data_IF_301886949215
#
_entry.id   IF_301886949215
#
_cell.length_a   1.000
_cell.length_b   1.000
_cell.length_c   1.000
_cell.angle_alpha   90.00
_cell.angle_beta   90.00
_cell.angle_gamma   90.00
#
_symmetry.space_group_name_H-M   'P 1'
#
loop_
_entity.id
_entity.type
_entity.pdbx_description
1 polymer ?
#
# COMPACT_ATOMS: atom_id res chain seq x y z
N UNK A 1 -14.84 11.02 5.35
CA UNK A 1 -14.89 10.21 4.98
C UNK A 1 -14.19 9.57 4.93
N UNK A 2 -13.71 7.86 5.63
CA UNK A 2 -12.42 7.12 5.18
C UNK A 2 -11.95 5.93 4.59
N UNK A 3 -11.71 6.36 3.79
CA UNK A 3 -11.93 5.27 2.52
C UNK A 3 -10.56 3.98 2.22
N UNK A 4 -10.94 3.07 3.23
CA UNK A 4 -9.89 1.96 3.00
C UNK A 4 -10.48 0.38 2.61
N UNK A 5 -11.45 0.64 1.35
CA UNK A 5 -11.79 0.05 0.14
C UNK A 5 -10.62 -0.37 -0.93
N UNK A 6 -9.64 -1.55 -0.61
CA UNK A 6 -8.69 -1.73 -1.92
C UNK A 6 -8.93 -3.44 -1.89
N UNK A 7 -8.56 -4.13 -3.19
CA UNK A 7 -7.76 -5.38 -2.74
C UNK A 7 -6.30 -5.16 -2.81
N UNK A 8 -5.84 -5.77 -1.92
CA UNK A 8 -4.51 -5.54 -1.44
C UNK A 8 -3.11 -6.82 -1.65
N UNK A 9 -4.07 -8.26 -2.36
CA UNK A 9 -3.23 -9.06 -1.97
C UNK A 9 -2.44 -9.16 -3.83
N UNK A 10 -0.92 -8.64 -3.43
CA UNK A 10 -0.04 -8.51 -4.34
C UNK A 10 -0.16 -9.82 -5.74
N UNK A 11 -0.01 -11.33 -5.05
CA UNK A 11 0.07 -12.39 -6.42
C UNK A 11 -1.39 -12.65 -7.03
N UNK A 12 -2.88 -11.81 -6.60
CA UNK A 12 -3.53 -11.83 -7.20
C UNK A 12 -3.60 -10.83 -8.08
N UNK A 13 -2.75 -9.61 -7.72
CA UNK A 13 -3.26 -8.37 -8.27
C UNK A 13 -2.26 -8.03 -9.48
N UNK A 14 -0.87 -9.08 -9.07
CA UNK A 14 -0.01 -9.52 -10.25
C UNK A 14 -0.49 -10.34 -11.44
N UNK A 15 -1.29 -11.75 -11.30
CA UNK A 15 -2.25 -12.15 -11.94
C UNK A 15 -3.42 -11.27 -13.12
N UNK A 16 -4.19 -10.29 -11.90
CA UNK A 16 -5.25 -9.63 -12.52
C UNK A 16 -5.23 -8.10 -12.35
N UNK A 17 -4.32 -7.84 -13.30
CA UNK A 17 -3.62 -5.76 -13.09
C UNK A 17 -5.10 -5.78 -13.35
N UNK A 18 -6.07 -6.04 -14.25
CA UNK A 18 -7.40 -4.83 -14.37
C UNK A 18 -8.53 -4.91 -13.20
N UNK A 19 -7.88 -5.80 -12.40
CA UNK A 19 -8.54 -5.63 -10.63
C UNK A 19 -8.56 -4.18 -9.92
N UNK A 20 -7.11 -4.20 -9.90
CA UNK A 20 -6.59 -3.43 -9.30
C UNK A 20 -6.78 -1.73 -10.02
N UNK A 21 -7.00 -2.13 -11.16
CA UNK A 21 -7.37 -0.26 -12.15
C UNK A 21 -8.70 -0.15 -11.98
N UNK A 22 -9.59 -1.30 -11.88
CA UNK A 22 -11.51 -1.11 -11.81
C UNK A 22 -11.15 -1.06 -10.14
N UNK A 23 -10.84 -1.67 -8.94
CA UNK A 23 -11.30 -1.99 -7.48
C UNK A 23 -10.46 -0.64 -7.15
N UNK A 24 -9.44 -0.90 -7.82
CA UNK A 24 -8.20 0.65 -6.65
C UNK A 24 -8.49 1.88 -7.56
N UNK A 25 -7.88 1.85 -8.70
CA UNK A 25 -7.65 3.26 -8.87
C UNK A 25 -9.35 3.88 -9.22
N UNK A 26 -9.87 3.71 -10.11
CA UNK A 26 -11.29 3.79 -10.41
C UNK A 26 -12.10 3.98 -9.45
N UNK A 27 -12.21 2.98 -8.29
CA UNK A 27 -13.08 2.97 -7.46
C UNK A 27 -12.85 3.86 -6.27
N UNK A 28 -11.42 4.28 -6.73
CA UNK A 28 -11.09 5.44 -5.22
C UNK A 28 -11.32 6.66 -6.25
N UNK A 29 -11.31 7.28 -7.25
CA UNK A 29 -11.40 8.48 -8.13
C UNK A 29 -12.89 8.80 -7.65
N UNK A 30 -13.52 7.55 -8.39
CA UNK A 30 -15.06 7.97 -7.72
C UNK A 30 -15.65 8.76 -6.59
N UNK A 31 -14.73 7.69 -5.47
CA UNK A 31 -15.25 8.34 -4.19
C UNK A 31 -14.88 9.31 -3.76
N UNK A 32 -13.95 10.07 -4.32
CA UNK A 32 -13.09 11.30 -3.92
C UNK A 32 -13.79 12.04 -4.77
N UNK A 33 -14.52 11.66 -6.33
CA UNK A 33 -15.18 13.00 -6.84
C UNK A 33 -16.56 13.29 -6.40
N UNK A 34 -17.03 11.71 -6.05
CA UNK A 34 -18.11 11.97 -5.07
C UNK A 34 -18.18 12.58 -4.31
N UNK A 35 -17.26 12.78 -3.23
CA UNK A 35 -17.02 13.29 -1.80
C UNK A 35 -16.90 14.99 -2.01
N UNK A 36 -16.08 15.04 -3.15
CA UNK A 36 -16.02 16.88 -3.65
C UNK A 36 -17.20 17.71 -4.24
N UNK A 37 -18.28 16.73 -4.73
CA UNK A 37 -19.81 16.76 -5.18
C UNK A 37 -20.32 16.83 -4.47
N UNK A 38 -20.09 16.53 -3.04
CA UNK A 38 -21.47 16.52 -1.67
C UNK A 38 -20.57 17.03 -0.77
N UNK A 39 -19.44 18.01 -0.90
CA UNK A 39 -19.38 18.63 0.08
C UNK A 39 -18.73 18.48 1.35
N UNK A 40 -18.03 17.00 1.03
CA UNK A 40 -17.40 16.29 2.16
C UNK A 40 -16.34 17.06 2.93
N UNK A 41 -16.15 17.36 4.08
CA UNK A 41 -15.08 17.90 4.39
C UNK A 41 -13.73 17.74 4.51
N UNK A 42 -13.93 16.14 4.41
CA UNK A 42 -12.67 15.52 4.93
C UNK A 42 -12.78 14.38 4.19
N UNK A 43 -11.30 13.80 3.41
CA UNK A 43 -11.50 12.90 3.17
C UNK A 43 -10.06 12.04 3.72
N UNK A 44 -10.13 10.79 3.96
CA UNK A 44 -8.72 10.43 4.46
C UNK A 44 -8.11 8.81 3.84
N UNK A 45 -7.65 8.88 3.06
CA UNK A 45 -7.51 7.57 2.26
C UNK A 45 -6.26 7.13 2.45
N UNK A 46 -7.00 5.63 3.01
CA UNK A 46 -5.84 4.89 3.45
C UNK A 46 -4.82 4.08 2.23
N UNK A 47 -3.88 4.55 2.54
CA UNK A 47 -2.65 3.75 1.90
C UNK A 47 -1.62 2.93 2.77
N UNK A 48 -0.36 2.47 1.78
CA UNK A 48 0.47 1.65 2.40
C UNK A 48 2.01 1.86 2.11
N UNK A 49 3.50 0.91 2.81
CA UNK A 49 4.29 1.15 2.19
C UNK A 49 4.68 0.85 0.95
N UNK A 50 3.70 -0.18 0.55
CA UNK A 50 3.79 -0.67 -0.82
C UNK A 50 3.98 0.12 -2.03
N UNK A 51 3.14 1.64 -1.42
CA UNK A 51 3.09 2.48 -2.35
C UNK A 51 4.20 3.47 -2.97
N UNK A 52 5.31 3.42 -1.59
CA UNK A 52 6.60 3.66 -1.84
C UNK A 52 7.69 2.87 -2.46
N UNK A 53 7.98 3.85 -4.15
CA UNK A 53 8.21 2.92 -5.15
C UNK A 53 8.31 1.33 -5.73
N UNK A 54 7.19 1.25 -6.12
CA UNK A 54 6.46 -0.07 -6.05
C UNK A 54 6.83 -0.88 -6.91
N UNK A 55 7.05 -2.18 -6.39
CA UNK A 55 7.40 -3.19 -7.24
C UNK A 55 6.52 -4.26 -7.97
N UNK A 56 4.92 -4.00 -7.80
CA UNK A 56 4.13 -4.54 -7.65
C UNK A 56 2.83 -3.95 -8.27
N UNK A 57 2.10 -4.35 -9.14
CA UNK A 57 0.47 -3.44 -9.33
C UNK A 57 0.07 -3.35 -7.92
N UNK A 58 -0.39 -3.59 -7.29
CA UNK A 58 -0.97 -2.87 -6.22
C UNK A 58 -0.42 -2.10 -5.26
N UNK A 59 0.69 -2.12 -5.12
CA UNK A 59 1.63 -0.83 -5.06
C UNK A 59 1.44 0.15 -5.95
N UNK A 60 1.38 0.16 -6.71
CA UNK A 60 1.31 1.38 -8.08
C UNK A 60 -0.04 1.91 -8.49
N UNK A 61 -1.06 0.60 -8.14
CA UNK A 61 -2.48 1.06 -8.23
C UNK A 61 -2.35 1.82 -6.90
N UNK A 62 -2.10 1.94 -5.70
CA UNK A 62 -2.41 2.96 -4.34
C UNK A 62 -1.20 4.06 -4.95
N UNK A 63 -0.38 4.11 -5.21
CA UNK A 63 0.32 5.94 -5.58
C UNK A 63 -0.58 6.20 -6.57
N UNK A 64 -0.81 5.63 -7.14
CA UNK A 64 -2.15 6.34 -8.64
C UNK A 64 -3.12 6.77 -7.48
N UNK A 65 -3.69 6.27 -6.80
CA UNK A 65 -5.03 6.78 -5.79
C UNK A 65 -3.86 8.53 -4.86
N UNK A 66 -3.13 7.94 -4.53
CA UNK A 66 -2.05 9.66 -4.02
C UNK A 66 -2.24 10.58 -4.44
N UNK A 67 -1.65 10.05 -6.22
CA UNK A 67 -1.52 11.24 -7.31
C UNK A 67 -2.82 11.58 -7.11
N UNK A 68 -4.01 11.12 -7.58
CA UNK A 68 -6.05 11.35 -7.68
C UNK A 68 -5.75 12.47 -6.53
N UNK A 69 -5.61 12.04 -5.68
CA UNK A 69 -5.54 12.75 -4.02
C UNK A 69 -5.41 14.11 -4.33
N UNK A 70 -3.84 14.25 -4.56
CA UNK A 70 -3.35 15.31 -4.69
C UNK A 70 -3.53 16.09 -5.77
N UNK A 71 -3.87 16.11 -6.70
CA UNK A 71 -4.65 16.58 -8.41
C UNK A 71 -6.04 17.33 -7.95
N UNK A 72 -6.66 16.70 -6.57
CA UNK A 72 -7.75 17.28 -6.08
C UNK A 72 -7.79 18.26 -5.11
N UNK A 73 -6.46 19.06 -4.67
CA UNK A 73 -6.52 19.98 -3.54
C UNK A 73 -6.84 21.20 -4.08
N UNK A 74 -7.50 21.91 -3.25
CA UNK A 74 -8.01 23.17 -3.47
C UNK A 74 -9.58 23.41 -4.32
N UNK A 75 -10.53 22.44 -3.67
CA UNK A 75 -11.62 22.10 -3.86
C UNK A 75 -12.55 22.04 -3.41
N UNK A 76 -12.09 22.37 -1.71
CA UNK A 76 -13.27 22.50 -0.75
C UNK A 76 -12.83 21.57 -0.07
N UNK A 77 -13.02 20.11 -0.57
CA UNK A 77 -12.68 19.06 0.41
C UNK A 77 -11.68 18.54 1.08
N UNK A 78 -10.84 18.65 1.92
CA UNK A 78 -9.61 18.29 2.40
C UNK A 78 -9.18 16.81 1.86
N UNK A 79 -8.50 16.47 1.28
CA UNK A 79 -8.09 15.03 0.93
C UNK A 79 -6.82 14.95 1.81
N UNK A 80 -6.07 14.13 2.26
CA UNK A 80 -5.02 13.36 3.14
C UNK A 80 -4.91 11.99 2.96
N UNK A 81 -3.47 11.26 2.53
CA UNK A 81 -2.96 9.81 2.71
C UNK A 81 -2.45 9.70 3.94
N UNK A 82 -3.00 8.42 4.54
CA UNK A 82 -2.21 7.76 5.64
C UNK A 82 -1.38 6.81 5.16
N UNK A 83 0.05 6.37 4.82
CA UNK A 83 0.72 5.29 4.66
C UNK A 83 0.94 4.62 5.97
N UNK A 84 1.08 3.18 5.68
CA UNK A 84 1.48 2.59 7.19
C UNK A 84 1.57 1.16 6.82
N UNK A 85 2.61 0.30 7.64
CA UNK A 85 3.30 -1.13 6.85
C UNK A 85 1.86 -2.20 7.35
N UNK A 86 2.53 -3.11 7.70
CA UNK A 86 1.49 -4.47 7.88
C UNK A 86 1.11 -4.40 9.08
N UNK A 87 -0.52 -4.74 9.04
CA UNK A 87 -1.22 -4.75 10.75
C UNK A 87 -1.56 -6.34 10.85
N UNK A 88 -1.22 -6.86 12.11
CA UNK A 88 -0.84 -7.56 13.08
C UNK A 88 -2.48 -7.98 12.61
N UNK A 89 -2.39 -9.86 12.68
CA UNK A 89 -4.09 -10.21 12.47
C UNK A 89 -4.56 -9.71 11.15
N UNK A 90 -4.35 -8.98 10.31
CA UNK A 90 -4.82 -8.59 9.57
C UNK A 90 -5.29 -9.75 8.56
N UNK A 91 -6.94 -9.77 7.91
CA UNK A 91 -7.25 -11.31 6.95
C UNK A 91 -6.45 -11.25 5.86
N UNK A 92 -5.76 -12.20 5.26
CA UNK A 92 -5.21 -12.85 4.39
C UNK A 92 -3.95 -12.76 4.60
N UNK A 93 -2.99 -12.27 5.78
CA UNK A 93 -1.84 -11.55 6.36
C UNK A 93 -1.06 -13.55 6.67
N UNK A 94 0.22 -13.01 6.92
CA UNK A 94 1.00 -14.26 7.47
C UNK A 94 0.92 -14.89 8.25
N UNK A 95 0.78 -13.83 9.25
CA UNK A 95 0.06 -14.71 11.09
C UNK A 95 -1.26 -15.69 11.07
N UNK A 96 -2.20 -15.18 10.73
CA UNK A 96 -3.25 -16.51 10.14
C UNK A 96 -3.04 -17.65 9.14
N UNK A 97 -2.02 -17.15 8.08
CA UNK A 97 -1.48 -18.54 7.35
C UNK A 97 -0.34 -19.68 8.47
N UNK A 98 0.51 -19.13 9.17
CA UNK A 98 1.49 -20.09 9.93
C UNK A 98 0.54 -20.26 10.93
N UNK A 99 -0.82 -19.89 11.82
CA UNK A 99 -1.77 -20.44 12.89
C UNK A 99 -1.80 -21.74 12.30
N UNK A 100 -2.58 -21.30 10.78
CA UNK A 100 -3.34 -22.98 10.17
C UNK A 100 -2.71 -23.49 9.86
N UNK A 101 -1.01 -23.34 9.73
CA UNK A 101 -0.47 -24.57 8.83
C UNK A 101 0.22 -25.00 10.04
N UNK A 102 0.68 -24.44 11.52
CA UNK A 102 0.94 -24.66 13.21
C UNK A 102 0.00 -25.96 13.64
N UNK A 103 -1.79 -25.50 13.32
CA UNK A 103 -2.47 -26.26 13.88
C UNK A 103 -3.04 -27.32 13.17
N UNK A 104 -2.17 -27.85 11.58
CA UNK A 104 -2.28 -28.69 10.47
C UNK A 104 -1.19 -29.46 10.56
N UNK A 105 -0.37 -29.32 11.46
CA UNK A 105 1.17 -30.09 11.89
C UNK A 105 2.41 -29.61 10.78
N UNK A 106 2.14 -28.51 10.12
CA UNK A 106 3.22 -27.78 9.51
C UNK A 106 3.36 -28.63 7.47
N UNK A 107 4.47 -27.66 7.43
CA UNK A 107 5.49 -27.18 7.46
C UNK A 107 4.74 -25.70 7.64
N UNK A 108 5.39 -24.76 7.86
CA UNK A 108 5.47 -23.18 8.17
C UNK A 108 6.26 -23.09 6.97
N UNK A 109 5.53 -22.31 6.08
CA UNK A 109 6.17 -21.49 5.04
C UNK A 109 6.60 -20.40 4.73
N UNK A 110 7.92 -19.78 4.79
CA UNK A 110 8.52 -18.62 4.56
C UNK A 110 8.46 -18.18 3.13
N UNK A 111 8.27 -17.19 3.07
CA UNK A 111 9.06 -16.81 1.51
C UNK A 111 10.46 -16.71 1.38
N UNK A 112 11.47 -16.20 2.10
CA UNK A 112 12.67 -15.56 2.21
C UNK A 112 13.46 -15.61 3.44
N UNK A 113 14.55 -16.21 4.09
CA UNK A 113 15.26 -16.32 5.12
C UNK A 113 15.40 -14.53 6.44
N UNK A 114 15.60 -13.85 4.86
CA UNK A 114 16.05 -12.59 5.46
C UNK A 114 15.02 -11.37 4.69
N UNK A 115 13.44 -11.59 4.91
CA UNK A 115 12.30 -11.13 4.33
C UNK A 115 12.07 -10.59 6.28
N UNK A 116 11.87 -9.32 6.10
CA UNK A 116 11.70 -8.53 6.58
C UNK A 116 9.77 -7.60 7.04
N UNK A 117 8.93 -7.10 7.66
CA UNK A 117 7.70 -6.58 7.62
C UNK A 117 8.04 -5.75 8.75
N UNK A 118 7.55 -4.62 8.51
CA UNK A 118 6.89 -3.73 9.87
C UNK A 118 5.68 -4.01 10.14
N UNK A 119 5.56 -4.22 11.46
CA UNK A 119 3.66 -4.40 11.93
C UNK A 119 3.71 -3.44 13.06
N UNK A 120 2.12 -3.23 13.18
CA UNK A 120 1.38 -2.52 13.99
C UNK A 120 -0.01 -3.03 13.98
N UNK A 121 -0.61 -3.08 15.23
CA UNK A 121 -2.03 -3.65 15.95
C UNK A 121 -3.03 -2.26 14.99
N UNK A 122 -4.38 -3.37 14.98
CA UNK A 122 -5.34 -2.90 14.27
C UNK A 122 -5.74 -1.23 15.07
N UNK A 123 -6.08 -1.74 16.72
CA UNK A 123 -6.09 -0.54 17.11
C UNK A 123 -5.32 1.04 16.85
N UNK A 124 -3.62 0.95 17.22
CA UNK A 124 -2.84 1.60 17.11
C UNK A 124 -2.83 2.69 15.52
N UNK A 125 -3.66 1.35 14.03
CA UNK A 125 -3.26 1.68 13.18
C UNK A 125 -4.59 2.60 12.52
N UNK A 126 -5.42 2.50 13.46
CA UNK A 126 -6.93 3.12 13.08
C UNK A 126 -6.32 4.08 13.83
N UNK A 127 -6.20 4.18 14.99
CA UNK A 127 -6.31 5.51 15.82
C UNK A 127 -5.10 6.52 14.99
N UNK A 128 -4.16 6.05 14.80
CA UNK A 128 -3.40 7.12 13.68
C UNK A 128 -4.06 7.67 12.57
N UNK A 129 -4.53 6.81 11.87
CA UNK A 129 -5.70 7.17 10.78
C UNK A 129 -6.25 8.26 11.28
N UNK A 130 -7.23 8.09 12.55
CA UNK A 130 -7.85 9.43 12.67
C UNK A 130 -7.65 10.23 13.45
N UNK A 131 -5.99 10.58 14.12
CA UNK A 131 -5.26 11.14 14.25
C UNK A 131 -4.80 12.58 13.24
N UNK A 132 -4.21 11.48 12.07
CA UNK A 132 -4.17 11.71 10.70
C UNK A 132 -4.97 12.79 9.84
N UNK A 133 -6.09 12.36 10.09
CA UNK A 133 -7.33 12.63 8.97
C UNK A 133 -7.58 14.01 9.84
N UNK A 134 -7.43 14.15 11.74
CA UNK A 134 -7.55 15.24 12.07
C UNK A 134 -6.60 16.58 12.75
N UNK A 135 -5.30 15.86 11.90
CA UNK A 135 -4.17 16.79 11.94
C UNK A 135 -4.16 17.65 10.28
N UNK A 136 -5.08 16.90 9.58
CA UNK A 136 -4.52 17.02 8.13
C UNK A 136 -5.53 18.44 7.69
N UNK A 137 -4.57 19.44 7.20
CA UNK A 137 -5.26 20.48 6.23
C UNK A 137 -5.86 20.61 4.54
N UNK A 138 -5.09 19.36 4.36
CA UNK A 138 -5.19 19.01 2.76
C UNK A 138 -3.75 18.94 2.01
N UNK A 139 -3.39 18.00 1.63
CA UNK A 139 -2.93 17.45 0.73
C UNK A 139 -1.35 16.51 1.27
N UNK A 140 -1.79 16.55 2.30
CA UNK A 140 -0.75 15.68 3.18
C UNK A 140 -0.80 14.00 3.06
N UNK A 141 -0.01 13.76 3.05
CA UNK A 141 0.35 12.23 2.92
C UNK A 141 1.14 11.42 3.90
N UNK A 142 0.52 11.40 5.29
CA UNK A 142 0.90 11.08 6.95
C UNK A 142 1.69 9.45 6.23
N UNK A 143 2.69 9.67 7.77
CA UNK A 143 3.61 8.13 7.57
C UNK A 143 3.31 7.60 9.14
N UNK A 144 3.40 7.04 9.23
CA UNK A 144 3.11 6.54 10.51
C UNK A 144 4.42 5.55 10.95
N UNK A 145 5.08 5.86 12.32
CA UNK A 145 6.58 5.31 12.79
C UNK A 145 6.04 4.10 13.54
N UNK A 146 6.45 2.46 12.23
CA UNK A 146 6.19 1.82 12.47
C UNK A 146 7.39 1.01 13.52
N UNK A 147 8.35 1.10 14.16
CA UNK A 147 9.22 0.82 15.00
C UNK A 147 10.27 0.10 14.28
N UNK A 148 10.93 -1.10 14.89
CA UNK A 148 11.75 -1.75 14.43
C UNK A 148 11.35 -3.07 13.33
N UNK A 149 11.64 -3.06 12.16
CA UNK A 149 11.15 -4.28 11.16
C UNK A 149 11.40 -5.70 11.81
N UNK A 150 10.51 -6.71 11.58
CA UNK A 150 10.71 -8.18 12.02
C UNK A 150 10.62 -8.66 10.83
N UNK A 151 11.79 -9.71 11.36
CA UNK A 151 12.14 -10.97 10.46
C UNK A 151 11.06 -12.17 10.68
N UNK A 152 10.59 -12.23 8.99
CA UNK A 152 9.29 -13.19 8.84
C UNK A 152 9.69 -14.68 9.71
N UNK A 153 11.02 -15.32 9.02
CA UNK A 153 11.50 -16.14 10.09
C UNK A 153 11.45 -16.71 11.64
N UNK A 154 12.21 -15.20 11.74
CA UNK A 154 11.56 -15.34 13.57
C UNK A 154 10.22 -15.17 14.18
N UNK A 155 9.47 -14.67 13.51
CA UNK A 155 8.16 -14.30 13.81
C UNK A 155 7.19 -16.12 13.77
N UNK A 156 7.73 -17.13 12.73
CA UNK A 156 7.07 -18.39 12.29
C UNK A 156 7.93 -19.19 13.51
N UNK A 157 9.03 -19.38 14.00
CA UNK A 157 9.67 -19.95 15.08
C UNK A 157 8.78 -19.30 16.57
N UNK A 158 8.86 -18.04 16.63
CA UNK A 158 8.17 -17.96 18.03
C UNK A 158 6.69 -18.33 17.85
N UNK A 159 5.93 -18.30 16.69
CA UNK A 159 4.31 -18.90 16.84
C UNK A 159 4.44 -20.40 16.83
N UNK A 160 5.98 -21.18 16.18
CA UNK A 160 5.71 -22.84 16.20
C UNK A 160 5.75 -22.59 18.56
N UNK A 161 6.71 -22.19 18.70
CA UNK A 161 6.95 -22.50 19.86
C UNK A 161 5.78 -21.45 21.08
N UNK A 162 5.03 -20.84 20.98
CA UNK A 162 4.24 -20.32 21.43
C UNK A 162 3.26 -21.33 21.61
N UNK A 163 2.97 -22.14 20.50
CA UNK A 163 1.75 -23.11 20.17
C UNK A 163 2.03 -24.75 20.76
N UNK A 164 3.41 -24.19 22.13
CA UNK A 164 3.92 -25.37 22.70
C UNK A 164 4.61 -26.37 21.73
N UNK A 165 5.34 -26.18 20.57
CA UNK A 165 6.05 -27.28 19.74
C UNK A 165 7.50 -26.26 19.65
N UNK A 166 8.62 -27.59 19.47
CA UNK A 166 10.02 -26.90 18.88
C UNK A 166 10.05 -26.39 17.78
N UNK A 167 11.00 -25.98 16.59
CA UNK A 167 10.95 -25.15 15.50
C UNK A 167 12.21 -26.16 14.87
N UNK A 168 11.75 -26.68 13.81
CA UNK A 168 12.69 -27.71 13.07
C UNK A 168 12.79 -28.91 14.06
N UNK A 169 11.73 -29.28 14.56
CA UNK A 169 11.82 -30.84 15.28
C UNK A 169 10.36 -30.76 14.94
N UNK A 170 9.55 -30.59 15.90
CA UNK A 170 8.22 -30.54 15.66
C UNK A 170 7.50 -30.48 14.72
N UNK A 171 7.70 -28.70 14.07
CA UNK A 171 7.35 -28.38 13.05
C UNK A 171 8.56 -27.70 11.82
N UNK A 172 8.89 -28.00 10.94
CA UNK A 172 9.79 -27.29 10.04
C UNK A 172 9.07 -25.64 9.35
N UNK A 173 10.38 -25.36 9.10
CA UNK A 173 10.10 -24.12 8.62
C UNK A 173 10.59 -24.44 7.08
N UNK A 174 10.03 -24.20 6.01
CA UNK A 174 10.12 -24.38 4.33
C UNK A 174 10.09 -23.23 3.90
N UNK A 175 11.53 -22.71 3.31
CA UNK A 175 11.40 -21.16 2.13
C UNK A 175 10.96 -22.02 0.91
N UNK A 176 10.17 -20.98 0.41
CA UNK A 176 9.23 -21.13 -1.13
C UNK A 176 10.07 -19.97 -2.01
N UNK A 177 10.66 -19.38 -1.76
CA UNK A 177 11.56 -18.52 -2.84
C UNK A 177 10.15 -17.12 -2.26
N UNK A 178 11.02 -15.94 -3.14
CA UNK A 178 9.95 -14.37 -3.36
C UNK A 178 9.27 -14.89 -4.15
N UNK A 179 8.01 -14.23 -4.09
CA UNK A 179 6.51 -14.19 -4.84
C UNK A 179 7.40 -12.74 -6.39
N UNK A 180 6.36 -12.76 -7.21
CA UNK A 180 6.62 -12.03 -8.26
C UNK A 180 6.34 -10.58 -7.56
N UNK A 181 6.71 -9.31 -7.51
CA UNK A 181 6.48 -8.58 -7.04
C UNK A 181 6.80 -8.43 -5.80
N UNK A 182 7.18 -8.85 -4.88
CA UNK A 182 7.31 -9.01 -3.07
C UNK A 182 8.98 -8.24 -3.06
N UNK A 183 8.61 -7.74 -2.53
CA UNK A 183 10.02 -6.90 -1.90
C UNK A 183 11.07 -7.86 -0.45
N UNK A 184 12.50 -8.15 -0.43
CA UNK A 184 12.83 -8.67 0.71
C UNK A 184 12.29 -7.52 2.14
N UNK A 185 12.89 -5.99 1.53
CA UNK A 185 12.16 -5.00 2.50
C UNK A 185 11.32 -3.95 1.94
N UNK A 186 10.59 -3.63 3.14
CA UNK A 186 9.60 -2.88 2.47
C UNK A 186 10.33 -1.63 3.29
N UNK A 187 10.09 -0.58 2.46
CA UNK A 187 10.33 1.45 2.74
C UNK A 187 9.20 2.19 2.79
N UNK A 188 9.45 2.84 4.41
CA UNK A 188 8.60 3.96 4.14
C UNK A 188 8.44 4.93 3.37
N UNK A 189 9.32 5.51 2.91
CA UNK A 189 10.10 6.96 2.56
C UNK A 189 10.49 6.86 1.36
N UNK A 190 10.71 7.45 0.21
CA UNK A 190 11.19 7.43 -0.79
C UNK A 190 12.74 8.07 -0.54
N UNK A 191 13.69 7.98 -1.44
CA UNK A 191 14.90 8.92 -1.40
C UNK A 191 14.20 10.56 -2.36
N UNK A 192 14.29 11.27 -1.84
CA UNK A 192 14.20 12.79 -1.91
C UNK A 192 12.74 13.03 -1.33
N UNK A 193 11.90 12.22 -0.86
CA UNK A 193 10.71 12.55 0.14
C UNK A 193 11.71 13.10 1.13
N UNK A 194 10.72 14.24 1.39
CA UNK A 194 11.59 15.12 2.74
C UNK A 194 10.11 15.02 3.63
N UNK A 195 10.35 14.28 5.28
CA UNK A 195 9.57 14.18 6.28
C UNK A 195 9.82 15.23 7.37
N UNK A 196 8.51 15.39 7.40
CA UNK A 196 8.44 16.62 8.99
C UNK A 196 7.74 16.27 9.95
N UNK A 197 7.92 16.34 11.33
CA UNK A 197 7.21 16.03 12.02
C UNK A 197 5.90 16.58 12.31
N UNK A 198 5.06 15.64 13.12
CA UNK A 198 3.61 16.49 13.13
C UNK A 198 4.04 17.07 14.85
N UNK A 199 2.58 17.61 14.94
CA UNK A 199 2.27 17.21 16.59
C UNK A 199 1.97 16.15 17.52
N UNK A 200 2.14 15.08 16.65
CA UNK A 200 2.03 13.16 17.19
C UNK A 200 3.46 13.03 16.91
N UNK A 201 4.53 12.38 17.81
CA UNK A 201 5.09 11.65 18.13
C UNK A 201 5.69 10.75 17.12
N UNK A 202 4.40 9.74 17.37
CA UNK A 202 4.43 8.42 16.03
C UNK A 202 3.59 8.76 14.82
N UNK A 203 3.10 10.16 14.27
CA UNK A 203 2.86 10.92 12.94
C UNK A 203 3.68 11.86 12.34
N UNK A 204 4.38 11.41 10.82
CA UNK A 204 5.08 12.38 10.71
C UNK A 204 4.43 12.57 8.50
N UNK A 205 4.65 14.04 8.39
CA UNK A 205 4.08 14.08 6.96
C UNK A 205 4.76 14.15 5.87
N UNK A 206 4.79 13.43 4.59
CA UNK A 206 5.73 14.17 3.60
C UNK A 206 5.80 15.51 3.33
N UNK A 207 6.57 16.28 2.92
CA UNK A 207 6.63 17.65 2.58
C UNK A 207 6.30 17.66 1.80
N UNK A 208 5.15 18.65 1.01
CA UNK A 208 4.63 18.49 -0.64
C UNK A 208 5.74 19.24 -1.04
N UNK A 209 6.42 18.50 -2.26
CA UNK A 209 7.31 18.76 -3.07
C UNK A 209 6.57 20.09 -3.86
N UNK A 210 5.18 19.69 -4.22
CA UNK A 210 4.29 20.68 -4.73
C UNK A 210 2.97 21.60 -4.20
N UNK A 211 4.18 22.85 -4.04
CA UNK A 211 3.23 24.05 -3.47
C UNK A 211 3.11 24.51 -4.50
N UNK A 212 3.21 24.07 -6.01
CA UNK A 212 3.01 25.52 -7.22
C UNK A 212 1.76 25.84 -6.73
N UNK A 213 1.43 27.30 -6.14
CA UNK A 213 0.14 27.81 -6.07
C UNK A 213 -0.17 28.46 -7.17
N UNK A 214 0.46 27.60 -8.45
CA UNK A 214 0.05 28.07 -9.66
C UNK A 214 -1.12 27.09 -10.43
N UNK A 215 -2.49 27.76 -9.68
CA UNK A 215 -3.53 26.45 -10.06
C UNK A 215 -3.89 26.21 -11.46
N UNK A 216 -3.40 27.06 -12.71
CA UNK A 216 -3.32 26.50 -13.84
C UNK A 216 -1.99 24.98 -13.89
N UNK A 217 -0.86 24.73 -13.45
CA UNK A 217 -0.16 24.12 -13.17
C UNK A 217 -0.63 23.12 -12.45
N UNK A 218 -1.52 23.09 -11.71
CA UNK A 218 -2.42 21.56 -11.08
C UNK A 218 -3.93 21.22 -11.89
N UNK A 219 -4.25 22.62 -12.58
CA UNK A 219 -5.22 22.01 -13.42
C UNK A 219 -5.08 21.21 -15.06
N UNK A 220 -3.80 21.59 -15.32
CA UNK A 220 -3.30 20.49 -16.59
C UNK A 220 -2.44 19.37 -16.00
N UNK A 221 -1.93 19.32 -14.57
CA UNK A 221 -1.50 17.97 -14.28
C UNK A 221 -2.70 17.30 -13.89
N UNK A 222 -3.84 17.45 -13.26
CA UNK A 222 -5.11 16.72 -13.12
C UNK A 222 -5.67 16.29 -14.95
N UNK A 223 -5.59 16.81 -15.58
CA UNK A 223 -6.01 16.41 -16.83
C UNK A 223 -5.38 15.62 -17.66
N UNK A 224 -3.62 15.54 -17.14
CA UNK A 224 -2.93 14.50 -18.13
C UNK A 224 -2.84 13.20 -17.02
N UNK A 225 -3.42 13.42 -15.88
CA UNK A 225 -3.51 12.33 -14.83
C UNK A 225 -4.90 11.48 -14.97
N UNK A 226 -5.94 12.42 -15.16
CA UNK A 226 -7.12 11.71 -15.66
C UNK A 226 -7.35 11.51 -17.14
N UNK A 227 -6.60 11.95 -17.40
CA UNK A 227 -6.81 11.32 -19.24
C UNK A 227 -5.52 9.67 -19.49
N UNK A 228 -4.54 9.69 -18.84
CA UNK A 228 -3.89 8.82 -18.46
C UNK A 228 -4.24 7.74 -17.72
N UNK A 229 -5.56 7.86 -16.59
CA UNK A 229 -5.90 6.73 -16.34
C UNK A 229 -7.35 6.43 -16.75
N UNK A 230 -7.94 7.14 -17.40
CA UNK A 230 -8.63 6.42 -18.72
C UNK A 230 -8.15 5.87 -19.71
N UNK A 231 -7.29 5.95 -19.93
CA UNK A 231 -6.49 5.38 -21.16
C UNK A 231 -6.31 4.21 -20.75
N UNK A 232 -5.60 4.10 -19.17
CA UNK A 232 -5.41 2.64 -18.66
C UNK A 232 -6.66 1.80 -18.34
N UNK A 233 -7.80 2.55 -17.85
CA UNK A 233 -9.05 1.57 -18.10
C UNK A 233 -9.80 1.05 -19.28
N UNK A 234 -9.41 1.78 -20.03
CA UNK A 234 -9.66 1.00 -21.58
C UNK A 234 -9.02 0.17 -21.67
N UNK A 235 -7.55 0.04 -21.45
CA UNK A 235 -6.65 -1.13 -21.40
C UNK A 235 -7.20 -2.12 -20.57
N UNK A 236 -7.22 -2.02 -19.60
CA UNK A 236 -7.87 -2.89 -18.58
C UNK A 236 -9.02 -3.54 -18.95
N UNK A 237 -9.42 -3.17 -19.97
CA UNK A 237 -10.95 -4.16 -20.59
C UNK A 237 -10.05 -5.35 -21.43
N UNK A 238 -9.32 -4.99 -21.69
CA UNK A 238 -9.16 -6.25 -22.78
C UNK A 238 -8.31 -7.28 -21.70
N UNK A 239 -7.88 -6.73 -20.31
CA UNK A 239 -7.43 -8.33 -19.89
C UNK A 239 -6.17 -8.18 -19.78
N UNK A 240 -5.10 -7.74 -20.83
CA UNK A 240 -3.74 -7.53 -21.08
C UNK A 240 -2.83 -7.13 -19.60
N UNK A 241 -1.98 -7.72 -18.96
CA UNK A 241 -1.57 -7.76 -17.80
C UNK A 241 0.00 -7.03 -18.37
N UNK A 242 0.93 -7.01 -19.45
CA UNK A 242 1.71 -6.19 -19.80
C UNK A 242 1.60 -4.58 -20.25
N UNK A 243 0.27 -5.08 -20.91
CA UNK A 243 0.10 -3.53 -21.43
C UNK A 243 -0.47 -2.56 -19.76
N UNK A 244 -1.31 -3.08 -19.28
CA UNK A 244 -1.33 -2.64 -18.09
C UNK A 244 0.06 -2.16 -16.88
N UNK A 245 0.79 -3.18 -16.62
CA UNK A 245 2.01 -2.68 -15.70
C UNK A 245 2.76 -2.00 -17.05
N UNK A 246 2.76 -1.47 -18.52
CA UNK A 246 3.85 -0.46 -18.82
C UNK A 246 2.94 0.30 -18.66
N UNK A 247 1.48 0.96 -18.56
CA UNK A 247 0.84 2.33 -18.62
C UNK A 247 0.89 2.40 -17.26
N UNK A 248 0.92 1.47 -16.03
CA UNK A 248 1.24 1.64 -14.91
C UNK A 248 2.59 2.53 -14.58
N UNK A 249 3.39 2.07 -15.20
CA UNK A 249 5.35 2.58 -15.30
C UNK A 249 5.25 4.13 -15.93
N UNK A 250 4.06 4.43 -16.82
CA UNK A 250 4.22 5.77 -18.01
C UNK A 250 3.34 7.04 -16.53
N UNK A 251 2.49 6.27 -15.85
CA UNK A 251 1.83 6.99 -14.72
C UNK A 251 2.76 7.13 -13.51
N UNK A 252 3.45 5.94 -13.46
CA UNK A 252 4.16 6.20 -11.97
C UNK A 252 5.58 5.51 -12.60
N UNK A 253 6.50 6.51 -12.75
CA UNK A 253 7.77 6.47 -12.98
C UNK A 253 8.17 5.43 -12.10
N UNK A 254 8.60 5.54 -11.00
CA UNK A 254 9.14 5.14 -9.59
C UNK A 254 8.15 3.31 -9.84
N UNK A 255 7.72 3.36 -10.59
CA UNK A 255 6.89 1.34 -10.67
C UNK A 255 8.61 0.79 -11.05
N UNK A 256 8.83 0.57 -10.50
CA UNK A 256 9.50 -1.44 -11.19
C UNK A 256 9.11 -2.59 -11.12
N UNK A 257 8.57 -3.14 -11.58
CA UNK A 257 7.96 -4.63 -11.48
C UNK A 257 8.92 -5.68 -11.39
N UNK A 258 8.87 -6.07 -10.81
CA UNK A 258 9.87 -7.57 -10.50
C UNK A 258 9.14 -8.93 -10.67
N UNK A 259 9.95 -9.40 -12.23
CA UNK A 259 9.74 -10.51 -12.67
C UNK A 259 10.55 -11.52 -11.72
N UNK A 260 10.08 -12.08 -10.58
CA UNK A 260 10.28 -13.13 -9.93
C UNK A 260 9.50 -14.75 -10.23
N UNK A 261 10.54 -15.82 -11.28
CA UNK A 261 9.88 -16.61 -11.16
C UNK A 261 9.73 -17.47 -9.61
N UNK A 262 8.49 -17.52 -9.54
CA UNK A 262 8.11 -18.63 -8.03
C UNK A 262 8.38 -20.03 -8.76
N UNK A 263 9.15 -20.39 -8.44
CA UNK A 263 9.39 -22.27 -8.80
C UNK A 263 8.44 -22.97 -7.45
N UNK A 264 6.96 -22.69 -7.53
CA UNK A 264 6.26 -23.59 -6.68
C UNK A 264 6.86 -25.12 -6.99
#
# INVERSE_FOLDING_TARGET
VFHAAAYKHVPMLEKNPWEAVFNNIIGSRMAMEMSLKHDVERFVLVSTDKAVRPTNVMGASKRITELIMQSLQGNGTRFMAVRFGNVVGSSGSVIPLFRRQIEQGGPVTVTHPEVNRYFMTIPEASQMILQGGAMGEGGEVFILKMGTPVKIADMARDLIRLSGKEPEVDIKIVYTGLREGEKLYEELIAVGEDIMPTSHEKVMVLRSSNHSNDSRYLIETREKLNKAIDELSQDALHHNADTIKKKLKEIVPEYTPQENEAVL
#
